data_IF_531891327234
#
_entry.id   IF_531891327234
#
_cell.length_a   1.000
_cell.length_b   1.000
_cell.length_c   1.000
_cell.angle_alpha   90.00
_cell.angle_beta   90.00
_cell.angle_gamma   90.00
#
_symmetry.space_group_name_H-M   'P 1'
#
loop_
_entity.id
_entity.type
_entity.pdbx_description
1 polymer ?
#
# COMPACT_ATOMS: atom_id res chain seq x y z
N UNK A 1 -0.31 -23.84 3.71
CA UNK A 1 -0.93 -22.98 2.46
C UNK A 1 -2.22 -22.96 3.41
N UNK A 2 -3.40 -21.51 3.28
CA UNK A 2 -4.74 -21.47 3.43
C UNK A 2 -5.18 -20.65 2.67
N UNK A 3 -7.10 -20.70 2.59
CA UNK A 3 -7.74 -19.73 2.09
C UNK A 3 -8.58 -18.98 3.48
N UNK A 4 -8.21 -18.04 3.16
CA UNK A 4 -8.45 -16.60 4.17
C UNK A 4 -9.70 -16.29 3.52
N UNK A 5 -10.96 -15.67 4.71
CA UNK A 5 -12.40 -15.26 4.37
C UNK A 5 -11.97 -14.14 5.08
N UNK A 6 -12.51 -12.98 4.52
CA UNK A 6 -12.79 -11.31 5.27
C UNK A 6 -14.14 -11.07 4.51
N UNK A 7 -14.36 -10.01 5.36
CA UNK A 7 -15.39 -8.85 5.21
C UNK A 7 -15.17 -7.66 5.29
N UNK A 8 -15.18 -6.53 4.01
CA UNK A 8 -14.80 -5.36 3.93
C UNK A 8 -16.11 -4.54 4.43
N UNK A 9 -15.84 -3.31 5.67
CA UNK A 9 -16.93 -2.76 5.87
C UNK A 9 -16.78 -1.17 5.78
N UNK A 10 -17.69 -0.71 5.43
CA UNK A 10 -17.55 0.78 5.57
C UNK A 10 -17.51 1.78 6.34
N UNK A 11 -17.06 2.87 6.74
CA UNK A 11 -16.95 3.68 7.80
C UNK A 11 -18.27 3.73 8.51
N UNK A 12 -19.48 3.49 8.19
CA UNK A 12 -20.21 3.53 8.84
C UNK A 12 -20.80 1.47 9.87
N UNK A 13 -19.65 1.25 9.55
CA UNK A 13 -19.95 -0.47 9.95
C UNK A 13 -20.81 -1.26 9.31
N UNK A 14 -21.44 -0.95 7.93
CA UNK A 14 -22.28 -1.73 7.19
C UNK A 14 -21.05 -2.05 5.99
N UNK A 15 -21.64 -3.80 5.72
CA UNK A 15 -20.96 -4.65 4.75
C UNK A 15 -20.31 -3.59 3.54
N UNK A 16 -19.42 -3.35 2.91
CA UNK A 16 -19.19 -2.59 1.81
C UNK A 16 -19.07 -3.28 0.83
N UNK A 17 -19.98 -3.93 0.01
CA UNK A 17 -19.82 -4.56 -1.28
C UNK A 17 -20.11 -4.00 -2.41
N UNK A 18 -18.83 -3.82 -2.96
CA UNK A 18 -18.33 -3.13 -4.15
C UNK A 18 -17.48 -3.86 -4.89
N UNK A 19 -17.87 -4.35 -5.98
CA UNK A 19 -16.85 -5.30 -7.41
C UNK A 19 -15.77 -4.23 -7.89
N UNK A 20 -16.00 -3.10 -7.59
CA UNK A 20 -14.60 -1.69 -7.44
C UNK A 20 -13.86 -1.73 -6.45
N UNK A 21 -13.71 -2.54 -5.06
CA UNK A 21 -12.62 -2.90 -4.37
C UNK A 21 -11.64 -3.54 -4.90
N UNK A 22 -10.17 -3.30 -4.46
CA UNK A 22 -9.26 -3.93 -4.61
C UNK A 22 -8.76 -4.73 -3.20
N UNK A 23 -8.33 -5.75 -3.36
CA UNK A 23 -7.61 -6.28 -1.75
C UNK A 23 -6.16 -6.49 -2.74
N UNK A 24 -5.17 -5.91 -2.08
CA UNK A 24 -3.48 -5.89 -2.56
C UNK A 24 -3.37 -6.97 -0.99
N UNK A 25 -2.78 -7.69 -1.30
CA UNK A 25 -2.08 -8.50 -0.15
C UNK A 25 -0.89 -8.47 -0.13
N UNK A 26 0.29 -8.27 0.26
CA UNK A 26 1.55 -8.46 0.73
C UNK A 26 1.66 -9.67 2.43
N UNK A 27 2.32 -11.22 2.07
CA UNK A 27 2.49 -11.70 3.04
C UNK A 27 3.17 -11.02 3.00
N UNK A 28 4.04 -10.50 4.34
CA UNK A 28 5.32 -9.57 4.99
C UNK A 28 6.05 -10.50 4.62
N UNK A 29 6.85 -10.06 3.68
CA UNK A 29 8.71 -10.71 3.96
C UNK A 29 8.30 -12.12 3.00
N UNK A 30 7.56 -12.42 2.72
CA UNK A 30 7.22 -14.01 2.01
C UNK A 30 8.68 -14.34 0.83
N UNK A 31 9.82 -14.40 1.22
CA UNK A 31 10.40 -15.54 0.54
C UNK A 31 10.47 -16.85 0.63
N UNK A 32 9.13 -17.45 -0.53
CA UNK A 32 9.00 -18.91 -0.17
C UNK A 32 10.55 -19.26 -0.83
N UNK A 33 10.75 -20.43 -0.99
CA UNK A 33 11.98 -21.67 -1.09
C UNK A 33 11.74 -21.95 -2.36
N UNK A 34 10.71 -21.36 -2.77
CA UNK A 34 10.41 -21.87 -4.79
C UNK A 34 10.67 -20.43 -5.41
N UNK A 35 11.45 -20.04 -5.48
CA UNK A 35 11.95 -18.23 -6.38
C UNK A 35 11.03 -17.08 -5.34
N UNK A 36 11.76 -16.29 -5.90
CA UNK A 36 10.97 -14.82 -5.57
C UNK A 36 10.02 -14.56 -5.81
N UNK A 37 9.16 -14.45 -4.20
CA UNK A 37 7.78 -13.60 -4.03
C UNK A 37 6.91 -14.51 -4.32
N UNK A 38 6.23 -15.21 -3.06
CA UNK A 38 5.15 -16.01 -3.26
C UNK A 38 4.20 -14.67 -3.18
N UNK A 39 3.46 -14.38 -4.46
CA UNK A 39 2.21 -13.02 -4.54
C UNK A 39 1.21 -13.96 -4.27
N UNK A 40 0.06 -13.51 -3.16
CA UNK A 40 -1.01 -13.83 -3.01
C UNK A 40 -1.94 -12.76 -3.98
N UNK A 41 -2.55 -13.53 -4.54
CA UNK A 41 -3.02 -12.89 -5.96
C UNK A 41 -4.02 -11.85 -5.29
N UNK A 42 -4.30 -10.06 -6.01
CA UNK A 42 -5.40 -9.69 -5.62
C UNK A 42 -7.04 -10.32 -5.42
N UNK A 43 -7.32 -9.70 -4.83
CA UNK A 43 -9.16 -10.27 -4.70
C UNK A 43 -10.06 -9.56 -4.93
N UNK A 44 -10.97 -9.71 -5.52
CA UNK A 44 -12.11 -8.56 -5.47
C UNK A 44 -13.15 -8.99 -4.75
N UNK A 45 -13.72 -7.92 -4.37
CA UNK A 45 -14.46 -7.93 -2.79
C UNK A 45 -16.50 -8.37 -3.86
N UNK A 46 -16.78 -8.76 -3.03
CA UNK A 46 -18.48 -9.51 -4.11
C UNK A 46 -19.64 -8.45 -3.57
N UNK A 47 -20.12 -8.28 -3.92
CA UNK A 47 -21.32 -7.49 -3.80
C UNK A 47 -22.44 -7.55 -2.14
N UNK A 48 -21.63 -8.69 -1.19
CA UNK A 48 -21.98 -8.30 -0.19
C UNK A 48 -20.96 -8.44 0.94
N UNK A 49 -19.75 -8.03 -0.20
CA UNK A 49 -18.65 -7.23 1.02
C UNK A 49 -17.32 -8.10 1.32
N UNK A 50 -17.69 -9.42 0.63
CA UNK A 50 -16.76 -10.59 1.21
C UNK A 50 -15.55 -10.61 0.03
N UNK A 51 -14.64 -11.32 0.56
CA UNK A 51 -13.51 -11.76 -0.60
C UNK A 51 -12.64 -12.75 -0.12
N UNK A 52 -12.10 -13.73 -0.64
CA UNK A 52 -11.08 -15.06 -0.20
C UNK A 52 -9.71 -14.48 -0.70
N UNK A 53 -8.91 -14.31 0.11
CA UNK A 53 -7.28 -15.10 -0.48
C UNK A 53 -6.69 -16.19 -0.77
N UNK A 54 -6.46 -16.89 -1.47
CA UNK A 54 -5.95 -18.04 -1.48
C UNK A 54 -4.34 -17.97 -1.76
N UNK A 55 -4.04 -19.34 -1.22
CA UNK A 55 -2.44 -19.68 -1.06
C UNK A 55 -1.87 -18.62 -0.16
N UNK A 56 -2.44 -18.32 1.16
CA UNK A 56 -1.82 -17.43 2.63
C UNK A 56 -0.88 -18.53 3.45
N UNK A 57 0.21 -18.17 3.54
CA UNK A 57 0.59 -19.10 4.68
C UNK A 57 0.62 -18.87 6.10
N UNK A 58 0.05 -20.44 6.47
CA UNK A 58 -0.54 -20.01 8.46
C UNK A 58 0.97 -20.19 9.10
N UNK A 59 0.06 -19.81 10.29
CA UNK A 59 1.39 -19.09 10.96
C UNK A 59 1.81 -18.06 11.05
N UNK A 60 1.96 -17.38 9.99
CA UNK A 60 2.60 -16.19 9.66
C UNK A 60 1.45 -14.53 9.72
N UNK A 61 2.70 -13.55 9.49
CA UNK A 61 1.54 -12.35 9.32
C UNK A 61 0.84 -12.32 8.22
N UNK A 62 0.26 -11.40 7.55
CA UNK A 62 -0.56 -10.94 6.20
C UNK A 62 -0.76 -9.20 6.16
N UNK A 63 0.11 -9.23 5.55
CA UNK A 63 -0.22 -7.62 5.39
C UNK A 63 -1.16 -7.20 3.88
N UNK A 64 -2.32 -6.36 4.82
CA UNK A 64 -2.92 -6.26 3.66
C UNK A 64 -2.91 -4.61 3.47
N UNK A 65 -3.36 -4.41 2.40
CA UNK A 65 -3.88 -3.07 1.94
C UNK A 65 -5.11 -3.47 0.94
N UNK A 66 -6.53 -2.81 1.25
CA UNK A 66 -7.53 -2.77 0.51
C UNK A 66 -7.73 -1.40 0.59
N UNK A 67 -8.40 -0.98 -0.92
CA UNK A 67 -9.14 0.44 -1.28
C UNK A 67 -10.27 -0.09 -2.30
N UNK A 68 -10.50 1.06 -2.50
CA UNK A 68 -11.68 1.54 -3.28
C UNK A 68 -10.82 1.70 -4.99
N UNK A 69 -11.57 1.66 -6.31
CA UNK A 69 -10.97 2.06 -7.23
C UNK A 69 -10.74 3.81 -7.39
N UNK A 70 -11.95 4.09 -6.99
CA UNK A 70 -12.24 5.50 -6.43
C UNK A 70 -11.08 6.01 -6.00
N UNK A 71 -10.42 4.90 -4.86
CA UNK A 71 -9.56 5.54 -4.05
C UNK A 71 -10.38 6.42 -2.54
N UNK A 72 -11.44 6.21 -2.76
CA UNK A 72 -11.99 7.30 -1.53
C UNK A 72 -11.96 6.79 -0.20
N UNK A 73 -11.78 5.21 -0.15
CA UNK A 73 -12.00 4.88 1.27
C UNK A 73 -10.58 3.43 0.69
N UNK A 74 -9.86 3.59 1.70
CA UNK A 74 -8.95 2.55 1.91
C UNK A 74 -8.68 1.73 3.22
N UNK A 75 -7.98 0.77 3.99
CA UNK A 75 -7.62 -0.03 4.84
C UNK A 75 -6.22 -0.66 3.91
N UNK A 76 -5.74 -0.38 5.71
CA UNK A 76 -4.24 -1.12 5.97
C UNK A 76 -4.02 -1.92 7.12
N UNK A 77 -3.45 -3.17 7.38
CA UNK A 77 -3.34 -3.61 8.24
C UNK A 77 -2.58 -4.90 8.30
N UNK A 78 -2.24 -5.23 9.28
CA UNK A 78 -1.25 -7.05 9.87
C UNK A 78 -2.48 -7.72 10.51
N UNK A 79 -2.58 -9.16 9.80
CA UNK A 79 -2.79 -10.29 10.39
C UNK A 79 -2.42 -11.27 10.92
N UNK A 80 -2.37 -11.81 11.50
CA UNK A 80 -1.94 -13.20 12.21
C UNK A 80 -2.68 -13.82 11.69
N UNK A 81 -2.51 -14.92 10.95
CA UNK A 81 -2.80 -16.19 10.61
C UNK A 81 -2.62 -17.41 11.71
N UNK A 82 -3.32 -18.18 11.96
CA UNK A 82 -3.58 -18.97 13.22
C UNK A 82 -2.68 -19.97 11.98
N UNK A 83 -2.03 -21.41 13.08
CA UNK A 83 -1.44 -22.44 12.15
C UNK A 83 -2.71 -23.82 12.58
N UNK A 84 -3.75 -23.03 12.64
CA UNK A 84 -4.61 -24.19 13.64
C UNK A 84 -5.74 -24.70 12.35
N UNK A 85 -5.76 -25.84 12.20
CA UNK A 85 -5.86 -26.40 10.97
C UNK A 85 -7.57 -26.06 10.61
N UNK A 86 -8.45 -25.81 11.91
CA UNK A 86 -10.03 -25.93 12.30
C UNK A 86 -10.17 -24.58 11.98
N UNK A 87 -9.15 -23.50 12.32
CA UNK A 87 -9.35 -22.09 11.82
C UNK A 87 -10.21 -21.31 10.39
N UNK A 88 -11.61 -21.13 10.65
CA UNK A 88 -12.23 -20.77 9.56
C UNK A 88 -12.85 -19.41 10.13
N UNK A 89 -12.57 -18.10 10.81
CA UNK A 89 -12.83 -17.02 11.21
C UNK A 89 -12.51 -16.04 9.89
N UNK A 90 -13.42 -14.99 9.66
CA UNK A 90 -13.20 -14.33 9.07
C UNK A 90 -12.71 -13.33 9.33
N UNK A 91 -11.91 -12.37 8.74
CA UNK A 91 -10.38 -11.06 8.71
C UNK A 91 -11.89 -9.74 8.32
N UNK A 92 -12.27 -8.89 9.93
CA UNK A 92 -12.97 -7.78 9.11
C UNK A 92 -12.10 -6.93 8.95
N UNK A 93 -12.62 -6.13 8.13
CA UNK A 93 -11.76 -5.07 7.78
C UNK A 93 -12.30 -3.67 7.18
N UNK A 94 -12.63 -2.84 8.07
CA UNK A 94 -13.20 -1.59 8.14
C UNK A 94 -12.09 -0.66 7.47
N UNK A 95 -12.82 -0.09 6.25
CA UNK A 95 -12.16 0.86 5.44
C UNK A 95 -12.43 2.41 5.99
N UNK A 96 -11.60 3.46 6.18
CA UNK A 96 -11.27 4.79 6.62
C UNK A 96 -11.73 5.61 5.07
N UNK A 97 -12.19 6.63 5.51
CA UNK A 97 -12.38 7.71 4.58
C UNK A 97 -10.69 8.35 4.42
N UNK A 98 -10.29 8.46 2.83
CA UNK A 98 -8.96 8.48 2.44
C UNK A 98 -8.91 9.73 2.28
N UNK A 99 -7.86 10.38 2.00
CA UNK A 99 -7.78 11.98 1.51
C UNK A 99 -6.55 11.97 -0.04
N UNK A 100 -6.93 13.51 -0.38
CA UNK A 100 -5.41 13.87 -1.50
C UNK A 100 -3.99 14.71 -0.80
N UNK A 101 -3.06 14.12 -0.96
CA UNK A 101 -1.59 15.00 -0.68
C UNK A 101 -1.44 15.44 -1.85
N UNK A 102 -0.74 16.84 -1.76
CA UNK A 102 0.26 17.52 -3.01
C UNK A 102 1.39 17.66 -2.46
N UNK A 103 2.36 17.02 -3.46
CA UNK A 103 3.75 16.84 -2.54
C UNK A 103 4.27 17.77 -3.69
N UNK A 104 5.67 18.45 -3.91
CA UNK A 104 6.95 19.19 -4.37
C UNK A 104 7.96 18.58 -4.65
N UNK A 105 8.08 17.95 -5.48
CA UNK A 105 9.59 17.39 -5.59
C UNK A 105 10.45 17.82 -6.36
N UNK A 106 11.71 17.91 -5.60
CA UNK A 106 12.81 18.87 -6.03
C UNK A 106 13.93 17.90 -5.73
N UNK A 107 15.21 17.89 -6.99
CA UNK A 107 16.33 16.95 -6.66
C UNK A 107 17.32 17.73 -5.37
N UNK A 108 18.50 17.32 -5.38
CA UNK A 108 19.58 18.05 -3.94
C UNK A 108 19.64 19.11 -4.27
N UNK A 109 19.78 19.48 -5.49
CA UNK A 109 20.35 20.82 -5.67
C UNK A 109 19.31 22.21 -5.25
N UNK A 110 17.89 21.04 -4.99
CA UNK A 110 16.68 21.95 -5.28
C UNK A 110 15.87 22.64 -6.31
N UNK A 111 16.30 22.15 -7.35
CA UNK A 111 15.24 21.96 -8.62
C UNK A 111 14.45 21.19 -8.49
N UNK A 112 13.45 22.08 -8.99
CA UNK A 112 11.99 20.95 -8.90
C UNK A 112 11.85 19.86 -10.46
N UNK A 113 11.26 18.57 -10.20
CA UNK A 113 11.50 17.49 -11.08
C UNK A 113 10.16 17.16 -11.54
N UNK A 114 10.08 17.66 -13.14
CA UNK A 114 8.62 17.48 -14.23
C UNK A 114 8.96 16.13 -14.42
N UNK A 115 7.50 15.38 -14.70
CA UNK A 115 7.41 14.64 -15.73
C UNK A 115 7.90 13.31 -15.08
N UNK A 116 8.07 13.29 -14.04
CA UNK A 116 9.10 12.09 -13.61
C UNK A 116 7.90 11.06 -12.74
N UNK A 117 7.52 9.49 -13.08
CA UNK A 117 6.38 8.77 -12.64
C UNK A 117 7.14 7.95 -11.44
N UNK A 118 6.38 8.05 -10.08
CA UNK A 118 6.77 7.45 -8.57
C UNK A 118 5.87 6.18 -9.26
N UNK A 119 5.96 5.12 -8.69
CA UNK A 119 5.48 4.19 -7.92
C UNK A 119 5.36 4.23 -6.25
N UNK A 120 4.44 3.95 -5.45
CA UNK A 120 3.40 4.34 -4.15
C UNK A 120 3.41 3.23 -3.46
N UNK A 121 4.30 3.08 -2.58
CA UNK A 121 4.34 1.25 -1.27
C UNK A 121 3.91 2.21 -0.30
N UNK A 122 2.45 1.54 0.42
CA UNK A 122 2.26 2.02 1.65
C UNK A 122 3.23 1.31 2.59
N UNK A 123 3.45 1.69 3.65
CA UNK A 123 4.81 0.81 4.69
C UNK A 123 3.68 0.43 6.23
N UNK A 124 3.23 -1.37 6.07
CA UNK A 124 2.85 -1.48 6.90
C UNK A 124 3.57 -2.07 8.24
N UNK A 125 3.67 -1.44 9.40
CA UNK A 125 4.82 -2.54 10.68
C UNK A 125 6.04 -2.02 10.25
N UNK A 126 6.37 -1.45 8.93
CA UNK A 126 7.72 -1.23 8.71
C UNK A 126 8.18 -1.90 7.26
N UNK A 127 7.21 -3.17 6.60
CA UNK A 127 7.13 -3.44 5.16
C UNK A 127 6.54 -2.81 4.45
N UNK A 128 7.21 -2.75 3.51
CA UNK A 128 6.31 -1.87 1.90
C UNK A 128 5.63 -3.68 1.28
N UNK A 129 4.25 -3.05 1.02
CA UNK A 129 3.33 -3.35 0.26
C UNK A 129 3.55 -3.46 -1.15
N UNK A 130 4.16 -3.74 -1.46
CA UNK A 130 4.77 -3.62 -3.17
C UNK A 130 3.78 -4.26 -4.16
N UNK A 131 2.41 -4.67 -3.91
CA UNK A 131 1.51 -5.16 -4.71
C UNK A 131 0.59 -4.27 -5.12
N UNK A 132 0.61 -2.90 -4.27
CA UNK A 132 -0.10 -1.77 -4.84
C UNK A 132 0.08 -0.76 -5.96
N UNK A 133 -0.87 -1.06 -7.03
CA UNK A 133 -0.55 -0.67 -8.50
C UNK A 133 -0.81 1.56 -8.11
N UNK A 134 -0.22 1.62 -7.50
CA UNK A 134 -0.58 3.54 -7.30
C UNK A 134 0.81 3.93 -8.09
N UNK A 135 0.74 4.34 -9.46
CA UNK A 135 1.60 5.25 -10.34
C UNK A 135 1.28 6.56 -10.43
N UNK A 136 2.13 7.48 -9.94
CA UNK A 136 1.51 8.96 -10.09
C UNK A 136 2.69 9.56 -10.73
N UNK A 137 2.66 10.57 -11.47
CA UNK A 137 3.49 11.69 -12.22
C UNK A 137 3.86 13.11 -11.33
N UNK A 138 4.97 13.48 -11.41
CA UNK A 138 4.77 14.73 -11.69
C UNK A 138 5.06 15.87 -12.62
N UNK A 139 3.52 16.92 -12.30
CA UNK A 139 3.91 17.71 -13.65
C UNK A 139 4.83 19.17 -13.84
N UNK A 140 4.30 19.96 -14.58
CA UNK A 140 5.25 20.55 -14.96
C UNK A 140 6.03 21.56 -14.02
N UNK A 141 5.51 21.55 -12.90
CA UNK A 141 6.01 22.78 -11.59
C UNK A 141 6.50 21.18 -10.83
N UNK A 142 7.07 20.13 -10.70
CA UNK A 142 7.05 19.18 -9.79
C UNK A 142 5.91 18.48 -8.94
N UNK A 143 5.13 19.54 -9.43
CA UNK A 143 3.59 18.72 -8.46
C UNK A 143 3.67 17.54 -8.30
N UNK A 144 3.45 16.62 -7.43
CA UNK A 144 2.80 15.26 -7.32
C UNK A 144 1.53 15.36 -6.53
N UNK A 145 0.53 14.90 -7.15
CA UNK A 145 -1.24 15.10 -5.86
C UNK A 145 -1.25 13.40 -5.89
N UNK A 146 -1.30 12.75 -4.44
CA UNK A 146 -1.38 11.77 -4.51
C UNK A 146 -3.49 11.61 -3.82
N UNK A 147 -4.06 10.53 -4.31
CA UNK A 147 -5.42 10.64 -3.81
C UNK A 147 -5.26 8.92 -3.26
N UNK A 148 -6.25 8.64 -2.14
CA UNK A 148 -6.13 7.83 -1.81
C UNK A 148 -5.03 7.51 -0.41
N UNK A 149 -4.60 8.84 0.13
CA UNK A 149 -3.91 9.09 1.41
C UNK A 149 -4.54 8.03 2.86
N UNK A 150 -4.74 7.01 3.09
CA UNK A 150 -4.94 7.46 4.79
C UNK A 150 -3.93 7.75 5.62
N UNK A 151 -4.72 8.46 6.52
CA UNK A 151 -4.43 9.66 7.55
C UNK A 151 -3.59 8.38 8.26
N UNK A 152 -2.02 8.91 8.95
CA UNK A 152 -1.38 8.00 9.95
C UNK A 152 -0.72 7.14 9.21
N UNK A 153 -0.89 6.77 7.63
CA UNK A 153 0.06 5.54 7.24
C UNK A 153 1.13 6.24 6.67
N UNK A 154 1.95 5.55 6.60
CA UNK A 154 3.30 5.68 6.21
C UNK A 154 3.68 5.30 4.60
N UNK A 155 4.26 6.01 3.41
CA UNK A 155 4.40 5.76 1.81
C UNK A 155 5.90 5.66 1.79
N UNK A 156 6.11 4.64 1.01
CA UNK A 156 7.36 4.85 0.26
C UNK A 156 7.47 5.00 -1.40
N UNK A 157 7.72 6.35 -1.26
CA UNK A 157 8.39 6.47 -3.02
C UNK A 157 9.57 6.14 -3.69
N UNK A 158 9.06 6.02 -4.98
CA UNK A 158 10.09 5.30 -5.78
C UNK A 158 9.86 5.70 -7.11
N UNK A 159 10.60 6.37 -7.55
CA UNK A 159 10.90 6.40 -9.38
C UNK A 159 10.99 5.68 -10.10
N UNK A 160 10.23 5.10 -11.11
CA UNK A 160 9.90 4.39 -12.41
C UNK A 160 10.81 5.28 -13.41
N UNK A 161 11.90 4.70 -12.80
CA UNK A 161 12.98 5.14 -13.91
C UNK A 161 13.73 4.33 -14.72
N UNK A 162 13.64 4.96 -16.38
CA UNK A 162 14.95 4.29 -17.49
C UNK A 162 15.95 4.58 -16.47
N UNK A 163 16.47 5.58 -16.29
CA UNK A 163 18.31 6.31 -15.54
C UNK A 163 18.35 6.55 -14.58
N UNK A 164 17.47 6.09 -13.42
CA UNK A 164 18.04 6.57 -12.02
C UNK A 164 17.92 5.75 -11.12
N UNK A 165 19.38 5.41 -10.34
CA UNK A 165 19.60 4.21 -9.34
C UNK A 165 20.06 5.12 -8.15
N UNK A 166 18.77 5.71 -7.58
CA UNK A 166 19.07 6.18 -6.34
C UNK A 166 17.62 6.17 -5.66
N UNK A 167 17.52 5.40 -4.49
CA UNK A 167 16.01 4.97 -3.75
C UNK A 167 16.25 6.14 -2.52
N UNK A 168 14.57 6.76 -2.80
CA UNK A 168 14.56 7.68 -1.90
C UNK A 168 13.76 7.52 -0.60
N UNK A 169 13.73 8.01 0.92
CA UNK A 169 12.71 7.29 2.05
C UNK A 169 12.04 9.00 3.00
N UNK A 170 10.96 8.44 3.23
CA UNK A 170 9.70 9.63 3.60
C UNK A 170 9.72 9.22 5.22
N UNK A 171 9.46 9.89 5.80
CA UNK A 171 8.82 9.75 7.35
C UNK A 171 7.94 10.99 7.35
N UNK A 172 6.49 10.78 8.08
CA UNK A 172 5.47 11.70 8.02
C UNK A 172 4.85 11.89 9.15
N UNK A 173 5.55 12.55 9.91
CA UNK A 173 4.70 13.55 11.55
C UNK A 173 4.55 14.80 10.70
N UNK A 174 2.53 14.31 11.14
CA UNK A 174 1.84 15.22 11.82
C UNK A 174 1.45 16.13 11.37
N UNK A 175 0.02 16.44 10.71
CA UNK A 175 -0.54 18.01 10.92
C UNK A 175 -1.53 19.01 9.47
N UNK A 176 0.31 19.25 8.55
CA UNK A 176 -0.03 19.53 7.54
C UNK A 176 1.47 19.09 6.54
N UNK A 177 1.22 18.14 5.74
CA UNK A 177 2.15 17.34 5.47
C UNK A 177 3.09 18.85 3.97
N UNK A 178 3.96 19.27 4.25
CA UNK A 178 4.74 20.02 3.85
C UNK A 178 5.96 19.04 3.75
N UNK A 179 6.22 18.20 2.81
CA UNK A 179 7.22 17.30 2.87
C UNK A 179 8.25 17.84 1.57
N UNK A 180 9.37 18.27 2.69
CA UNK A 180 10.53 19.03 2.25
C UNK A 180 11.96 17.60 1.91
N UNK A 181 11.49 17.22 0.88
CA UNK A 181 12.47 16.07 0.56
C UNK A 181 13.86 16.89 0.13
N UNK A 182 15.27 16.50 0.75
CA UNK A 182 16.51 16.32 0.55
C UNK A 182 17.01 15.28 0.04
N UNK A 183 17.84 15.68 -0.84
CA UNK A 183 18.04 13.98 -1.37
C UNK A 183 20.04 14.81 -1.12
N UNK A 184 20.15 12.89 -0.32
CA UNK A 184 21.74 13.35 0.00
C UNK A 184 22.48 11.96 -0.56
N UNK A 185 24.06 12.48 -1.27
CA UNK A 185 24.33 10.92 -1.43
C UNK A 185 24.95 10.13 -0.63
N UNK A 186 24.96 8.75 -0.60
CA UNK A 186 25.08 7.53 -0.17
C UNK A 186 27.17 7.80 -0.06
N UNK A 187 27.68 7.41 1.01
CA UNK A 187 28.99 7.65 1.40
C UNK A 187 29.30 6.27 1.25
N UNK A 188 30.29 5.92 0.36
CA UNK A 188 30.77 4.61 0.01
C UNK A 188 31.20 4.26 1.25
N UNK A 189 31.08 2.44 0.99
CA UNK A 189 31.48 1.42 2.24
C UNK A 189 33.18 1.25 2.09
#
# INVERSE_FOLDING_TARGET
>A
MRNVSGIVFDPNGMAHGDRETIICAGAGGIRTSVGTGGTIRPAWVDSDGRFELKGVPAGRKLHLYVATMDRTLAAAGVFAIPDDPDWSDYLGINLDVTRSASVVISDENGDIVPGVEFRIDPIVEGERIRFVDIAVRTDDNGLLELDGVIPGLEYHLRAVAGEMNQEPSLDATGGALTLRMVLAPQEPQ
#
